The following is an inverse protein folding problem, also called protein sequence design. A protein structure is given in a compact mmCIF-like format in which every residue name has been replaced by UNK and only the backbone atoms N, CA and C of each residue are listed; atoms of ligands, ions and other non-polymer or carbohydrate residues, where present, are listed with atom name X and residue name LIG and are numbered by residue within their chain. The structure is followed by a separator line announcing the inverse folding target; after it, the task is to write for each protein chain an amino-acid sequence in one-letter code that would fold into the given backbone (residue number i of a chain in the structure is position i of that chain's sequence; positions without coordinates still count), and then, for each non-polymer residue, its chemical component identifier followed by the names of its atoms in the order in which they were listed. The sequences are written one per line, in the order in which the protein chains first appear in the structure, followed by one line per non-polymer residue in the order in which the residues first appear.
data_IF_502625386233
#
_entry.id   IF_502625386233
#
_cell.length_a   1.000
_cell.length_b   1.000
_cell.length_c   1.000
_cell.angle_alpha   90.00
_cell.angle_beta   90.00
_cell.angle_gamma   90.00
#
_symmetry.space_group_name_H-M   'P 1'
#
loop_
_entity.id
_entity.type
_entity.pdbx_description
1 polymer ?
#
# COMPACT_ATOMS: atom_id res chain seq x y z
N UNK A 1 23.64 -20.63 -8.99
CA UNK A 1 22.32 -21.20 -8.18
C UNK A 1 21.82 -19.42 -7.99
N UNK A 2 21.06 -18.48 -7.79
CA UNK A 2 20.44 -17.38 -7.48
C UNK A 2 19.87 -18.32 -6.02
N UNK A 3 20.35 -17.68 -4.80
CA UNK A 3 20.11 -17.82 -3.77
C UNK A 3 18.62 -16.97 -3.58
N UNK A 4 17.80 -17.80 -2.65
CA UNK A 4 16.21 -17.50 -2.99
C UNK A 4 16.21 -16.73 -1.57
N UNK A 5 15.75 -15.29 -1.30
CA UNK A 5 15.47 -14.60 -0.13
C UNK A 5 14.57 -15.12 0.18
N UNK A 6 14.86 -15.92 1.58
CA UNK A 6 13.21 -16.46 2.54
C UNK A 6 13.15 -15.13 3.37
N UNK A 7 12.14 -14.48 3.29
CA UNK A 7 11.24 -13.29 3.71
C UNK A 7 9.89 -13.49 4.82
N UNK A 8 10.33 -13.63 5.79
CA UNK A 8 8.43 -13.80 6.62
C UNK A 8 8.01 -12.26 7.50
N UNK A 9 7.14 -12.36 6.53
CA UNK A 9 6.31 -10.82 6.45
C UNK A 9 5.94 -11.19 8.37
N UNK A 10 5.42 -10.27 9.14
CA UNK A 10 4.66 -9.47 10.76
C UNK A 10 4.07 -8.31 10.35
N UNK A 11 2.92 -8.75 11.31
CA UNK A 11 1.84 -7.56 11.49
C UNK A 11 1.85 -7.34 12.78
N UNK A 12 1.18 -6.00 13.73
CA UNK A 12 0.98 -6.11 14.64
C UNK A 12 0.54 -4.40 14.46
N UNK A 13 -1.29 -4.30 15.24
CA UNK A 13 -1.82 -3.12 15.28
C UNK A 13 -2.39 -3.15 16.44
N UNK A 14 -2.66 -1.81 16.75
CA UNK A 14 -3.05 -1.49 18.13
C UNK A 14 -3.74 -0.35 18.16
N UNK A 15 -5.13 -0.41 18.32
CA UNK A 15 -6.52 0.68 18.32
C UNK A 15 -5.58 1.89 19.71
N UNK A 16 -5.35 1.79 20.73
CA UNK A 16 -5.18 2.34 21.52
C UNK A 16 -6.04 3.18 22.12
N UNK A 17 -5.92 4.36 22.87
CA UNK A 17 -7.56 5.14 23.42
C UNK A 17 -8.10 5.53 22.05
N UNK A 18 -7.88 5.23 20.76
CA UNK A 18 -9.14 6.30 19.64
C UNK A 18 -10.73 4.84 19.76
N UNK A 19 -11.43 6.12 19.47
CA UNK A 19 -12.92 5.33 18.85
C UNK A 19 -13.12 4.76 17.96
N UNK A 20 -11.46 4.53 16.63
CA UNK A 20 -11.42 3.65 15.72
C UNK A 20 -10.23 3.92 14.66
N UNK A 21 -10.21 2.51 14.67
CA UNK A 21 -8.90 2.47 14.30
C UNK A 21 -8.84 2.45 12.63
N UNK A 22 -7.83 3.50 12.38
CA UNK A 22 -7.77 3.96 11.19
C UNK A 22 -6.71 3.68 9.61
N UNK A 23 -5.29 3.07 10.68
CA UNK A 23 -4.37 2.09 10.32
C UNK A 23 -5.32 1.00 9.22
N UNK A 24 -4.33 0.78 8.08
CA UNK A 24 -4.28 -0.03 7.67
C UNK A 24 -3.33 -0.76 6.78
N UNK A 25 -2.85 -1.90 6.81
CA UNK A 25 -1.86 -2.51 6.30
C UNK A 25 -1.95 -3.40 5.66
N UNK A 26 -1.07 -4.23 4.78
CA UNK A 26 -1.17 -5.42 4.06
C UNK A 26 0.03 -6.26 3.00
N UNK A 27 0.29 -7.11 2.91
CA UNK A 27 1.04 -7.85 1.58
C UNK A 27 0.73 -8.40 0.61
N UNK A 28 1.62 -7.78 -0.84
CA UNK A 28 1.38 -9.17 -1.71
C UNK A 28 1.28 -10.64 -1.21
N UNK A 29 0.63 -10.83 -2.24
CA UNK A 29 0.62 -12.57 -2.00
C UNK A 29 1.97 -13.36 -1.87
N UNK A 30 1.75 -14.27 -0.80
CA UNK A 30 2.81 -14.46 -0.17
C UNK A 30 2.92 -16.18 -0.47
N UNK A 31 1.82 -16.49 -0.90
CA UNK A 31 2.04 -17.82 -1.86
C UNK A 31 2.31 -18.38 -3.34
N UNK A 32 2.37 -16.79 -4.04
CA UNK A 32 2.48 -16.96 -5.63
C UNK A 32 4.23 -16.68 -5.72
N UNK A 33 4.44 -17.81 -5.68
CA UNK A 33 6.36 -18.11 -6.44
C UNK A 33 6.58 -17.36 -7.38
N UNK A 34 5.58 -17.62 -8.46
CA UNK A 34 5.90 -16.77 -9.50
C UNK A 34 5.66 -14.96 -9.64
N UNK A 35 4.79 -14.49 -8.58
CA UNK A 35 4.68 -13.33 -8.46
C UNK A 35 6.13 -12.76 -7.75
N UNK A 36 6.15 -13.52 -6.56
CA UNK A 36 7.32 -13.33 -5.54
C UNK A 36 8.74 -13.07 -6.79
N UNK A 37 9.29 -14.43 -7.44
CA UNK A 37 9.84 -13.85 -8.90
C UNK A 37 10.18 -12.69 -9.30
N UNK A 38 8.94 -12.51 -9.99
CA UNK A 38 9.07 -10.83 -10.61
C UNK A 38 8.71 -10.14 -10.32
N UNK A 39 8.15 -10.32 -9.28
CA UNK A 39 7.78 -8.34 -8.59
C UNK A 39 7.86 -8.54 -7.40
N UNK A 40 8.77 -9.70 -6.77
CA UNK A 40 9.18 -9.37 -5.10
C UNK A 40 8.00 -9.42 -3.94
N UNK A 41 8.28 -9.19 -3.15
CA UNK A 41 7.36 -9.06 -1.95
C UNK A 41 6.60 -7.64 -1.74
N UNK A 42 5.89 -7.20 -1.91
CA UNK A 42 5.26 -5.67 -1.62
C UNK A 42 4.62 -5.94 -0.02
N UNK A 43 4.91 -5.32 0.62
CA UNK A 43 4.29 -4.36 1.89
C UNK A 43 3.89 -3.23 2.06
N UNK A 44 2.51 -2.66 2.83
CA UNK A 44 2.44 -1.42 2.49
C UNK A 44 1.51 -1.30 4.15
N UNK A 45 1.54 0.02 4.29
CA UNK A 45 0.44 0.35 5.64
C UNK A 45 0.18 1.72 5.22
N UNK A 46 -1.02 1.92 5.61
CA UNK A 46 -1.67 3.29 5.46
C UNK A 46 -2.05 4.10 7.15
N UNK A 47 -1.90 5.20 6.85
CA UNK A 47 -2.75 5.66 8.12
C UNK A 47 -4.15 6.82 7.68
N UNK A 48 -5.10 6.31 8.55
CA UNK A 48 -5.85 7.33 8.06
C UNK A 48 -6.07 8.67 8.59
N UNK A 49 -6.19 9.63 8.36
CA UNK A 49 -6.34 10.89 8.78
C UNK A 49 -7.50 11.00 9.89
N UNK A 50 -7.49 10.65 11.05
CA UNK A 50 -8.31 11.35 12.18
C UNK A 50 -9.17 12.34 12.36
N UNK A 51 -8.61 13.42 11.86
CA UNK A 51 -9.14 14.69 11.68
C UNK A 51 -10.14 15.13 10.85
N UNK A 52 -10.14 14.03 10.13
CA UNK A 52 -10.88 13.95 8.21
C UNK A 52 -11.76 12.96 8.40
N UNK A 53 -12.95 13.00 7.59
CA UNK A 53 -13.87 11.76 7.89
C UNK A 53 -12.71 10.65 6.84
N UNK A 54 -13.68 9.39 7.30
CA UNK A 54 -13.56 8.11 6.80
C UNK A 54 -12.14 8.13 6.53
N UNK A 55 -11.48 8.03 7.40
CA UNK A 55 -10.10 8.01 7.45
C UNK A 55 -9.66 6.49 7.31
N UNK A 56 -9.99 5.70 7.75
CA UNK A 56 -9.86 4.14 7.83
C UNK A 56 -10.27 3.37 6.18
N UNK A 57 -11.55 4.05 5.59
CA UNK A 57 -11.84 4.18 4.14
C UNK A 57 -10.75 4.24 3.73
N UNK A 58 -10.14 5.47 3.37
CA UNK A 58 -9.19 6.07 2.70
C UNK A 58 -8.07 5.46 2.94
N UNK A 59 -7.53 4.55 3.97
CA UNK A 59 -6.37 4.33 4.36
C UNK A 59 -6.21 2.92 3.74
N UNK A 60 -7.85 2.28 3.83
CA UNK A 60 -8.18 0.86 2.72
C UNK A 60 -8.36 0.96 1.14
N UNK A 61 -8.64 2.02 1.21
CA UNK A 61 -8.98 2.16 -0.71
C UNK A 61 -7.14 2.78 -1.29
N UNK A 62 -6.41 3.40 -0.16
CA UNK A 62 -5.51 3.18 -0.39
C UNK A 62 -4.65 1.90 -0.57
N UNK A 63 -4.67 1.32 0.42
CA UNK A 63 -3.68 0.05 0.75
C UNK A 63 -4.41 -1.15 -0.50
N UNK A 64 -5.88 -1.32 -0.74
CA UNK A 64 -6.25 -2.43 -1.56
C UNK A 64 -5.53 -2.00 -2.83
N UNK A 65 -5.65 -0.67 -3.22
CA UNK A 65 -5.37 -0.14 -4.61
C UNK A 65 -3.90 -0.58 -5.40
N UNK A 66 -3.15 0.21 -4.23
CA UNK A 66 -1.81 -0.01 -4.05
C UNK A 66 -1.20 -1.42 -4.38
N UNK A 67 -1.83 -2.57 -3.86
CA UNK A 67 -1.59 -3.70 -3.78
C UNK A 67 -1.81 -4.17 -5.62
N UNK A 68 -2.87 -4.43 -5.80
CA UNK A 68 -3.55 -4.41 -6.81
C UNK A 68 -2.66 -3.67 -8.32
N UNK A 69 -2.60 -2.66 -8.30
CA UNK A 69 -1.78 -1.83 -9.29
C UNK A 69 -0.74 -2.06 -9.60
N UNK A 70 0.06 -2.70 -8.50
CA UNK A 70 1.35 -2.90 -8.24
C UNK A 70 1.68 -4.04 -9.09
N UNK A 71 0.89 -5.21 -8.36
CA UNK A 71 0.67 -6.55 -8.67
C UNK A 71 0.59 -6.28 -10.36
N UNK A 72 0.07 -5.99 -11.14
CA UNK A 72 -0.21 -5.79 -12.79
C UNK A 72 0.71 -4.91 -13.45
N UNK A 73 1.06 -3.81 -12.80
CA UNK A 73 2.00 -2.86 -13.26
C UNK A 73 3.64 -3.53 -13.34
N UNK A 74 3.79 -4.17 -12.33
CA UNK A 74 5.27 -4.55 -11.90
C UNK A 74 5.63 -5.92 -13.24
N UNK A 75 4.25 -6.24 -13.99
CA UNK A 75 4.75 -7.08 -14.95
C UNK A 75 5.26 -6.34 -16.45
N UNK A 76 4.89 -5.25 -16.35
CA UNK A 76 5.27 -4.32 -17.57
C UNK A 76 6.31 -3.45 -17.43
N UNK A 77 6.74 -2.98 -16.27
CA UNK A 77 7.56 -2.14 -15.98
C UNK A 77 8.76 -2.19 -14.48
N UNK A 78 9.91 -1.99 -14.31
CA UNK A 78 10.63 -2.27 -13.02
C UNK A 78 9.84 -1.62 -11.95
N UNK A 79 10.53 -1.83 -10.82
CA UNK A 79 10.22 -2.09 -9.52
C UNK A 79 9.31 -0.54 -8.93
N UNK A 80 10.62 0.75 -9.46
CA UNK A 80 10.24 1.58 -8.72
C UNK A 80 9.36 2.35 -9.78
N UNK A 81 8.76 2.46 -11.03
CA UNK A 81 8.14 2.81 -11.96
C UNK A 81 6.85 2.50 -11.57
N UNK A 82 6.66 0.88 -11.18
CA UNK A 82 5.34 0.01 -11.03
C UNK A 82 5.52 0.80 -9.18
N UNK A 83 5.87 1.01 -8.26
CA UNK A 83 5.12 1.94 -7.36
C UNK A 83 4.84 3.29 -7.54
N UNK A 84 5.69 3.70 -8.16
CA UNK A 84 4.79 5.22 -8.50
C UNK A 84 3.97 4.93 -9.36
N UNK A 85 3.80 3.98 -10.20
CA UNK A 85 2.21 3.99 -10.84
C UNK A 85 0.81 3.43 -10.03
N UNK A 86 1.29 2.68 -8.95
CA UNK A 86 0.29 2.05 -8.24
C UNK A 86 0.07 3.27 -7.13
N UNK A 87 1.57 4.23 -6.79
CA UNK A 87 0.97 5.11 -5.78
C UNK A 87 -0.27 5.70 -6.32
N UNK A 88 0.08 6.44 -7.53
CA UNK A 88 -0.61 7.83 -8.48
C UNK A 88 -2.49 7.21 -8.00
N UNK A 89 -2.06 5.74 -8.28
CA UNK A 89 -3.40 4.34 -8.56
C UNK A 89 -4.23 5.13 -7.21
N UNK A 90 -3.32 4.73 -6.18
CA UNK A 90 -3.77 4.82 -5.31
C UNK A 90 -4.39 6.05 -4.34
N UNK A 91 -4.28 7.36 -4.96
CA UNK A 91 -4.24 8.68 -4.72
C UNK A 91 -5.78 9.39 -5.30
N UNK A 92 -5.76 8.44 -6.05
CA UNK A 92 -6.69 8.95 -6.98
C UNK A 92 -8.10 8.07 -6.74
N UNK A 93 -7.55 6.74 -6.39
CA UNK A 93 -9.05 6.14 -5.13
C UNK A 93 -9.45 6.87 -4.40
N UNK A 94 -8.54 7.28 -3.38
CA UNK A 94 -8.90 7.94 -2.11
C UNK A 94 -9.31 9.24 -2.66
N UNK A 95 -8.87 10.48 -3.44
CA UNK A 95 -10.16 11.15 -4.53
C UNK A 95 -11.52 11.02 -4.31
N UNK A 96 -11.40 9.62 -5.35
CA UNK A 96 -13.02 9.54 -5.53
C UNK A 96 -13.65 9.28 -4.81
N UNK A 97 -13.19 8.77 -3.93
CA UNK A 97 -13.85 8.40 -2.13
C UNK A 97 -13.99 9.68 -2.00
N UNK A 98 -13.07 10.13 -1.94
CA UNK A 98 -13.48 12.08 -1.04
C UNK A 98 -14.93 12.81 -2.00
N UNK A 99 -14.45 12.89 -3.33
CA UNK A 99 -15.82 13.21 -4.43
C UNK A 99 -16.83 12.46 -3.98
N UNK A 100 -16.92 11.29 -4.42
CA UNK A 100 -18.17 10.09 -4.26
C UNK A 100 -19.01 11.02 -2.98
N UNK A 101 -18.40 11.02 -1.75
CA UNK A 101 -19.13 11.70 -0.34
C UNK A 101 -19.34 12.89 0.01
N UNK A 102 -18.96 13.79 -1.18
CA UNK A 102 -19.23 15.04 -1.11
C UNK A 102 -18.28 15.99 -0.28
N UNK A 103 -17.07 15.30 -0.30
CA UNK A 103 -16.20 15.70 1.45
C UNK A 103 -14.77 15.94 0.57
N UNK A 104 -15.26 16.75 -0.26
CA UNK A 104 -13.41 17.17 -1.31
C UNK A 104 -12.43 17.67 -0.40
N UNK A 105 -11.32 17.35 -0.12
CA UNK A 105 -10.45 17.95 0.49
C UNK A 105 -10.35 17.42 2.66
N UNK A 106 -11.63 16.39 2.66
CA UNK A 106 -12.09 16.49 4.15
C UNK A 106 -11.67 14.90 3.79
N UNK A 107 -10.92 13.98 3.30
CA UNK A 107 -10.47 12.72 3.43
C UNK A 107 -9.01 12.53 2.62
N UNK A 108 -8.87 11.50 3.70
CA UNK A 108 -7.40 11.04 3.01
C UNK A 108 -6.41 10.09 4.14
N UNK A 109 -5.30 10.09 3.66
CA UNK A 109 -4.33 8.60 4.54
C UNK A 109 -2.73 8.87 4.22
N UNK A 110 -2.33 8.75 4.94
CA UNK A 110 -0.82 8.16 4.67
C UNK A 110 -0.83 7.34 3.91
N UNK A 111 0.32 6.70 3.05
CA UNK A 111 1.16 5.25 2.54
C UNK A 111 2.39 5.36 2.53
N UNK A 112 2.36 4.40 3.37
CA UNK A 112 3.81 3.52 2.81
C UNK A 112 3.98 2.25 2.43
N UNK A 113 4.93 2.58 0.87
CA UNK A 113 5.16 0.88 0.61
C UNK A 113 6.39 0.54 0.25
N UNK A 114 6.73 -0.75 0.78
CA UNK A 114 8.41 -1.56 0.58
C UNK A 114 7.99 -2.93 -0.54
N UNK A 115 8.54 -2.48 -1.19
CA UNK A 115 9.31 -4.31 -1.97
C UNK A 115 10.51 -4.35 -1.82
N UNK A 116 10.36 -5.82 -1.36
CA UNK A 116 12.19 -6.53 -1.54
C UNK A 116 11.92 -7.56 -2.61
N UNK A 117 12.95 -7.02 -3.50
CA UNK A 117 13.53 -8.19 -4.38
C UNK A 117 14.86 -8.13 -5.01
N UNK A 118 14.78 -9.03 -4.92
CA UNK A 118 17.13 -9.53 -5.75
C UNK A 118 17.99 -8.74 -4.28
N UNK A 119 17.74 -8.99 -3.53
CA UNK A 119 17.98 -8.21 -1.99
C UNK A 119 17.96 -7.05 -2.24
N UNK A 120 17.73 -6.13 -2.87
CA UNK A 120 17.23 -4.80 -2.75
C UNK A 120 15.96 -4.26 -1.76
N UNK A 121 15.80 -2.80 -0.85
CA UNK A 121 14.90 -2.87 -0.87
C UNK A 121 13.94 -1.43 -1.58
N UNK A 122 12.97 -1.44 -2.03
CA UNK A 122 12.50 -0.17 -2.96
C UNK A 122 11.54 0.26 -2.32
N UNK A 123 11.05 1.50 -1.91
CA UNK A 123 9.82 2.03 -1.30
C UNK A 123 9.37 3.16 -1.66
N UNK A 124 8.30 3.60 -1.67
CA UNK A 124 7.38 5.43 -1.79
C UNK A 124 6.95 5.34 -0.46
N UNK A 125 6.84 6.66 -0.42
CA UNK A 125 6.18 6.99 0.71
C UNK A 125 6.04 8.69 0.79
N UNK A 126 4.27 8.57 1.12
CA UNK A 126 3.26 9.79 1.53
C UNK A 126 2.56 9.77 2.92
N UNK A 127 2.94 11.29 3.11
CA UNK A 127 2.75 11.45 4.71
C UNK A 127 4.08 11.46 5.74
N UNK A 128 3.90 10.96 7.26
CA UNK A 128 4.64 10.89 8.31
C UNK A 128 4.58 9.78 9.07
#
# INVERSE_FOLDING_TARGET
MKKILHIIPGNAQDIGDRAEQQDEFGFSRLDDQKFIEYGGILAVVADGMGGLAQGREAARAAKDTMLAHYQEAVRQMPVPEALEAALQEANRAVLALSLENGREGEVGTTLVAAVVKDRQLYWVSVGD
#
